data_IF_593757492203
#
_entry.id   IF_593757492203
#
_cell.length_a   1.000
_cell.length_b   1.000
_cell.length_c   1.000
_cell.angle_alpha   90.00
_cell.angle_beta   90.00
_cell.angle_gamma   90.00
#
_symmetry.space_group_name_H-M   'P 1'
#
loop_
_entity.id
_entity.type
_entity.pdbx_description
1 polymer ?
#
# COMPACT_ATOMS: atom_id res chain seq x y z
N UNK A 1 -2.24 4.45 14.92
CA UNK A 1 -1.12 4.15 14.51
C UNK A 1 -0.46 2.87 14.85
N UNK A 2 -0.80 1.96 14.07
CA UNK A 2 -0.05 0.26 14.42
C UNK A 2 1.52 0.77 14.93
N UNK A 3 2.00 0.37 15.74
CA UNK A 3 2.97 0.63 16.43
C UNK A 3 4.30 -0.31 15.66
N UNK A 4 3.58 -1.50 15.30
CA UNK A 4 3.79 -2.65 14.86
C UNK A 4 3.83 -2.61 13.25
N UNK A 5 3.73 -1.81 12.40
CA UNK A 5 3.14 -2.01 10.90
C UNK A 5 4.42 -2.16 10.41
N UNK A 6 5.93 -1.83 10.66
CA UNK A 6 6.89 -2.38 9.79
C UNK A 6 7.66 -3.36 10.16
N UNK A 7 7.98 -4.68 9.05
CA UNK A 7 8.55 -5.62 9.10
C UNK A 7 9.97 -5.39 9.17
N UNK A 8 10.83 -6.52 9.16
CA UNK A 8 12.31 -6.56 9.25
C UNK A 8 13.02 -5.92 7.93
N UNK A 9 14.06 -5.33 8.46
CA UNK A 9 14.72 -5.34 6.72
C UNK A 9 14.64 -3.48 6.71
N UNK A 10 15.61 -3.39 5.57
CA UNK A 10 16.20 -2.17 5.14
C UNK A 10 15.86 -1.86 3.72
N UNK A 11 15.24 -3.22 2.67
CA UNK A 11 14.63 -2.94 1.67
C UNK A 11 13.58 -2.23 1.44
N UNK A 12 13.95 -0.85 0.20
CA UNK A 12 12.66 -0.27 -0.23
C UNK A 12 12.62 0.61 1.13
N UNK A 13 13.76 1.06 2.07
CA UNK A 13 13.52 2.30 2.74
C UNK A 13 14.00 3.37 2.37
N UNK A 14 13.40 4.78 2.26
CA UNK A 14 14.36 5.45 1.45
C UNK A 14 14.44 6.48 2.79
N UNK A 15 15.27 7.62 2.37
CA UNK A 15 15.96 8.49 3.33
C UNK A 15 14.72 8.98 4.08
N UNK A 16 15.13 9.21 5.95
CA UNK A 16 13.77 9.71 6.00
C UNK A 16 13.45 11.24 6.20
N UNK A 17 12.21 11.12 6.21
CA UNK A 17 11.56 11.30 5.58
C UNK A 17 11.10 13.05 6.04
N UNK A 18 11.39 14.27 4.81
CA UNK A 18 11.79 15.50 5.61
C UNK A 18 10.47 16.33 4.59
N UNK A 19 9.92 17.48 5.62
CA UNK A 19 9.38 18.58 4.79
C UNK A 19 8.99 18.69 3.41
N UNK A 20 10.74 19.19 3.15
CA UNK A 20 10.97 19.82 1.91
C UNK A 20 10.67 18.78 0.65
N UNK A 21 10.96 17.19 1.26
CA UNK A 21 10.76 16.12 0.12
C UNK A 21 9.22 15.74 0.30
N UNK A 22 8.54 16.19 1.02
CA UNK A 22 7.15 16.03 0.83
C UNK A 22 6.38 17.06 0.29
N UNK A 23 6.88 18.27 0.38
CA UNK A 23 6.77 19.50 -0.97
C UNK A 23 6.88 18.85 -2.15
N UNK A 24 8.40 18.47 -2.47
CA UNK A 24 8.62 18.31 -3.51
C UNK A 24 7.69 16.82 -4.25
N UNK A 25 7.25 15.51 -3.37
CA UNK A 25 6.84 14.78 -3.83
C UNK A 25 5.20 15.35 -4.30
N UNK A 26 4.73 16.41 -3.43
CA UNK A 26 2.86 16.51 -3.74
C UNK A 26 3.30 17.61 -4.91
N UNK A 27 4.37 18.13 -5.51
CA UNK A 27 4.39 19.18 -6.48
C UNK A 27 4.20 18.28 -7.44
N UNK A 28 5.20 16.55 -7.37
CA UNK A 28 5.90 16.39 -8.89
C UNK A 28 4.81 15.42 -9.06
N UNK A 29 3.99 14.97 -8.12
CA UNK A 29 2.58 13.60 -8.03
C UNK A 29 1.41 14.86 -8.45
N UNK A 30 1.25 16.01 -8.35
CA UNK A 30 0.30 17.06 -8.71
C UNK A 30 -1.34 16.96 -7.69
N UNK A 31 -0.71 15.80 -6.62
CA UNK A 31 -1.64 15.51 -5.49
C UNK A 31 -1.04 15.77 -4.44
N UNK A 32 -2.21 16.35 -3.45
CA UNK A 32 -1.64 16.19 -2.08
C UNK A 32 -2.13 14.77 -1.22
N UNK A 33 -0.86 14.49 -0.56
CA UNK A 33 -0.84 13.55 0.01
C UNK A 33 -1.69 13.10 1.68
N UNK A 34 -2.14 12.01 1.67
CA UNK A 34 -3.07 11.63 3.03
C UNK A 34 -1.86 12.24 4.24
N UNK A 35 -2.78 12.84 5.21
CA UNK A 35 -1.75 13.21 6.32
C UNK A 35 -1.42 11.59 6.98
N UNK A 36 -2.18 11.02 7.02
CA UNK A 36 -2.18 9.11 7.89
C UNK A 36 -1.25 8.77 7.15
N UNK A 37 -0.65 9.16 5.89
CA UNK A 37 0.24 7.93 4.96
C UNK A 37 1.11 9.02 5.26
N UNK A 38 1.74 10.27 5.39
CA UNK A 38 2.88 11.30 6.35
C UNK A 38 3.51 10.60 7.31
N UNK A 39 2.32 10.96 8.33
CA UNK A 39 2.40 10.29 9.74
C UNK A 39 3.46 8.98 9.74
N UNK A 40 3.04 7.71 8.58
CA UNK A 40 3.42 6.20 8.93
C UNK A 40 4.76 6.43 8.34
N UNK A 41 5.02 7.71 7.22
CA UNK A 41 6.35 7.63 6.37
C UNK A 41 7.21 8.22 7.10
N UNK A 42 7.10 9.15 8.20
CA UNK A 42 7.81 9.85 9.38
C UNK A 42 8.70 9.17 10.19
N UNK A 43 7.77 7.74 10.38
CA UNK A 43 7.98 6.77 11.40
C UNK A 43 9.16 6.43 10.70
N UNK A 44 8.82 5.81 9.81
CA UNK A 44 9.90 5.27 8.17
C UNK A 44 9.49 5.35 6.95
N UNK A 45 10.39 5.56 6.11
CA UNK A 45 10.06 6.01 4.61
C UNK A 45 10.20 5.06 3.54
N UNK A 46 8.95 4.12 4.24
CA UNK A 46 9.00 2.72 3.05
C UNK A 46 9.93 1.40 3.56
N UNK A 47 9.32 0.72 2.81
CA UNK A 47 10.33 -0.82 3.28
C UNK A 47 8.94 -1.84 3.25
N UNK A 48 9.49 -3.09 3.63
CA UNK A 48 9.12 -4.24 3.91
C UNK A 48 7.59 -3.69 4.76
N UNK A 49 6.18 -4.03 4.85
CA UNK A 49 4.95 -4.26 5.83
C UNK A 49 5.32 -5.68 6.73
N UNK A 50 5.26 -5.72 8.22
CA UNK A 50 5.48 -6.84 9.17
C UNK A 50 3.92 -7.97 8.33
N UNK A 51 5.03 -9.19 9.09
CA UNK A 51 3.67 -10.53 9.17
C UNK A 51 2.49 -10.35 9.31
N UNK A 52 2.33 -9.48 10.22
CA UNK A 52 1.16 -9.14 10.96
C UNK A 52 0.08 -8.61 10.37
N UNK A 53 0.45 -7.72 9.54
CA UNK A 53 -0.23 -6.75 8.78
C UNK A 53 -0.35 -6.77 7.08
N UNK A 54 0.23 -7.45 6.47
CA UNK A 54 0.87 -7.59 4.96
C UNK A 54 -0.33 -8.24 4.15
N UNK A 55 -1.92 -8.44 4.43
CA UNK A 55 -2.66 -8.36 4.09
C UNK A 55 -4.08 -7.72 4.79
N UNK A 56 -4.92 -7.44 3.49
CA UNK A 56 -5.97 -7.37 3.30
C UNK A 56 -7.37 -7.92 3.21
N UNK A 57 -8.57 -7.42 4.29
CA UNK A 57 -9.26 -8.96 3.70
C UNK A 57 -10.34 -8.01 2.53
N UNK A 58 -10.71 -8.85 1.74
CA UNK A 58 -11.44 -8.72 0.65
C UNK A 58 -13.08 -9.79 0.45
N UNK A 59 -14.03 -9.93 0.19
CA UNK A 59 -15.32 -10.45 -0.08
C UNK A 59 -15.21 -10.75 -1.30
N UNK A 60 -15.06 -10.46 -1.93
CA UNK A 60 -14.62 -10.71 -3.34
C UNK A 60 -12.94 -11.20 -3.89
N UNK A 61 -13.28 -12.55 -4.63
CA UNK A 61 -11.95 -12.98 -4.97
C UNK A 61 -11.01 -12.15 -6.22
N UNK A 62 -9.87 -12.43 -5.80
CA UNK A 62 -8.76 -11.17 -6.65
C UNK A 62 -8.02 -12.42 -7.47
N UNK A 63 -7.11 -11.96 -8.48
CA UNK A 63 -6.22 -13.25 -8.76
C UNK A 63 -5.29 -13.67 -7.98
N UNK A 64 -5.22 -13.27 -6.54
CA UNK A 64 -3.73 -12.99 -5.75
C UNK A 64 -4.31 -14.24 -4.58
N UNK A 65 -5.81 -14.25 -4.37
CA UNK A 65 -6.51 -14.96 -3.28
C UNK A 65 -7.99 -14.65 -3.47
N UNK A 66 -8.83 -15.74 -2.70
CA UNK A 66 -9.99 -15.58 -2.82
C UNK A 66 -11.03 -14.68 -2.34
N UNK A 67 -10.15 -14.20 -0.83
CA UNK A 67 -10.78 -13.48 0.47
C UNK A 67 -9.54 -12.10 0.81
N UNK A 68 -8.54 -11.85 -0.08
CA UNK A 68 -7.62 -10.92 0.33
C UNK A 68 -6.73 -9.89 -0.48
N UNK A 69 -6.61 -9.23 -0.63
CA UNK A 69 -4.75 -9.10 -1.11
C UNK A 69 -4.20 -8.69 -0.58
N UNK A 70 -2.55 -8.96 -0.83
CA UNK A 70 -1.25 -9.21 -0.35
C UNK A 70 -0.96 -7.31 0.14
N UNK A 71 -0.23 -6.76 0.78
CA UNK A 71 0.18 -5.41 1.53
C UNK A 71 1.59 -6.49 2.08
N UNK A 72 2.90 -6.10 0.48
CA UNK A 72 4.36 -6.66 1.20
C UNK A 72 4.81 -5.95 1.75
N UNK A 73 4.99 -4.95 1.14
CA UNK A 73 5.57 -3.61 1.41
C UNK A 73 4.56 -2.01 1.17
N UNK A 74 5.58 -1.09 1.88
CA UNK A 74 4.70 0.22 1.71
C UNK A 74 5.91 1.04 0.89
N UNK A 75 5.76 1.83 -0.32
CA UNK A 75 6.82 2.41 -1.44
C UNK A 75 7.09 4.21 -0.37
N UNK A 76 8.34 4.36 0.02
CA UNK A 76 8.35 5.14 0.43
C UNK A 76 8.29 6.68 -0.51
N UNK A 77 8.82 7.68 -0.25
CA UNK A 77 9.27 9.07 -0.72
C UNK A 77 10.42 9.09 -0.87
N UNK A 78 11.01 9.28 -2.12
CA UNK A 78 12.41 9.04 -2.41
C UNK A 78 13.61 8.47 -3.30
N UNK A 79 14.13 8.88 -3.64
CA UNK A 79 15.45 8.26 -4.51
C UNK A 79 16.36 7.48 -4.26
N UNK A 80 16.49 6.29 -3.91
CA UNK A 80 17.18 5.28 -3.60
C UNK A 80 17.68 4.36 -4.88
N UNK A 81 18.86 4.06 -5.34
CA UNK A 81 18.89 3.58 -6.19
C UNK A 81 18.14 1.93 -5.94
N UNK A 82 17.78 1.66 -7.22
CA UNK A 82 16.85 -0.20 -7.39
C UNK A 82 15.92 -0.09 -6.47
N UNK A 83 15.01 0.70 -6.06
CA UNK A 83 14.22 0.71 -5.33
C UNK A 83 12.79 1.62 -6.03
N UNK A 84 11.82 1.06 -6.13
CA UNK A 84 10.42 1.87 -6.47
C UNK A 84 10.00 3.12 -5.47
N UNK A 85 9.16 4.10 -5.43
CA UNK A 85 9.18 5.22 -4.73
C UNK A 85 7.39 5.27 -5.19
N UNK A 86 6.88 6.32 -4.47
CA UNK A 86 5.61 6.78 -4.39
C UNK A 86 6.25 8.04 -5.95
N UNK A 87 7.39 8.76 -6.41
CA UNK A 87 7.76 9.56 -6.90
C UNK A 87 7.60 8.62 -8.42
N UNK A 88 7.75 7.57 -8.34
CA UNK A 88 7.97 6.70 -9.80
C UNK A 88 6.34 6.27 -10.28
N UNK A 89 5.19 6.83 -9.77
CA UNK A 89 3.93 6.64 -9.69
C UNK A 89 3.23 7.10 -11.33
N UNK A 90 4.08 8.24 -11.77
CA UNK A 90 3.17 9.11 -13.14
C UNK A 90 3.97 7.36 -14.23
N UNK A 91 5.04 7.67 -13.98
CA UNK A 91 5.78 6.56 -14.90
C UNK A 91 5.26 5.05 -14.93
N UNK A 92 5.03 4.68 -14.27
CA UNK A 92 4.07 3.10 -13.56
C UNK A 92 3.05 2.73 -14.51
N UNK A 93 1.98 4.19 -13.86
CA UNK A 93 0.57 4.47 -14.51
C UNK A 93 0.14 4.16 -15.56
N UNK A 94 1.12 5.31 -16.76
CA UNK A 94 1.56 4.99 -18.19
C UNK A 94 1.71 3.40 -18.67
N UNK A 95 2.93 2.84 -18.19
CA UNK A 95 3.69 1.94 -18.48
C UNK A 95 2.53 0.64 -18.27
N UNK A 96 1.75 0.19 -16.47
CA UNK A 96 0.78 -0.45 -17.08
C UNK A 96 -0.39 0.03 -17.29
N UNK A 97 -1.01 1.23 -18.08
CA UNK A 97 -2.25 1.30 -18.38
C UNK A 97 -3.23 1.78 -17.36
N UNK A 98 -2.92 1.74 -16.24
CA UNK A 98 -3.11 2.41 -15.13
C UNK A 98 -4.29 3.71 -15.29
N UNK A 99 -5.63 3.38 -14.56
CA UNK A 99 -6.31 4.74 -14.74
C UNK A 99 -5.58 6.01 -13.55
N UNK A 100 -6.05 7.34 -14.01
CA UNK A 100 -5.11 8.32 -13.21
C UNK A 100 -6.47 9.46 -13.08
N UNK A 101 -6.29 10.11 -11.84
CA UNK A 101 -4.63 10.29 -11.46
C UNK A 101 -4.79 9.19 -9.70
N UNK A 102 -3.65 8.59 -9.81
CA UNK A 102 -3.66 7.70 -9.13
C UNK A 102 -2.22 7.51 -8.18
N UNK A 103 -1.87 7.52 -6.79
CA UNK A 103 -0.58 7.50 -6.42
C UNK A 103 -0.01 5.81 -5.75
N UNK A 104 0.82 5.72 -6.70
CA UNK A 104 0.93 3.85 -6.51
C UNK A 104 1.63 3.44 -5.14
N UNK A 105 1.13 2.95 -3.86
CA UNK A 105 1.94 2.56 -2.55
C UNK A 105 2.43 1.30 -2.43
N UNK A 106 1.62 0.45 -3.71
CA UNK A 106 2.55 -0.71 -3.42
C UNK A 106 2.49 -1.72 -4.08
N UNK A 107 3.16 -2.44 -4.94
CA UNK A 107 2.79 -3.42 -6.33
C UNK A 107 3.95 -3.96 -7.06
N UNK A 108 4.33 -4.76 -7.57
CA UNK A 108 5.19 -5.87 -8.69
C UNK A 108 5.14 -5.85 -9.62
N UNK A 109 4.03 -5.13 -10.38
CA UNK A 109 3.84 -5.16 -11.39
C UNK A 109 2.96 -6.09 -12.50
N UNK A 110 2.51 -6.72 -11.32
CA UNK A 110 0.98 -7.99 -11.66
C UNK A 110 -0.51 -7.38 -11.37
N UNK A 111 0.07 -6.46 -9.97
CA UNK A 111 -0.82 -6.00 -9.58
C UNK A 111 -0.42 -4.89 -8.44
N UNK A 112 -1.53 -3.65 -8.16
CA UNK A 112 -1.08 -2.15 -7.93
C UNK A 112 -2.01 -1.90 -6.57
N UNK A 113 -2.02 -1.41 -5.44
CA UNK A 113 -2.46 -0.86 -4.54
C UNK A 113 -1.86 0.24 -4.35
N UNK A 114 -2.69 1.64 -4.76
CA UNK A 114 -2.65 2.92 -4.98
C UNK A 114 -4.10 3.66 -4.50
N UNK A 115 -3.47 4.93 -3.69
CA UNK A 115 -4.74 5.80 -3.29
C UNK A 115 -4.91 6.46 -4.70
N UNK A 116 -6.50 6.54 -4.95
CA UNK A 116 -7.57 7.23 -5.79
C UNK A 116 -7.84 8.63 -6.28
N UNK A 117 -7.56 9.17 -6.46
CA UNK A 117 -7.89 10.68 -6.33
C UNK A 117 -8.99 11.07 -7.69
N UNK A 118 -9.43 9.96 -8.38
CA UNK A 118 -10.44 10.24 -9.71
C UNK A 118 -11.86 11.15 -9.34
N UNK A 119 -11.98 10.52 -8.22
CA UNK A 119 -13.15 11.37 -7.13
C UNK A 119 -13.30 12.50 -6.92
N UNK A 120 -12.50 12.20 -5.77
CA UNK A 120 -12.13 13.65 -4.64
C UNK A 120 -11.08 14.55 -5.37
N UNK A 121 -10.61 14.39 -6.16
CA UNK A 121 -9.48 14.99 -7.11
C UNK A 121 -8.39 15.32 -6.05
N UNK A 122 -7.37 16.53 -6.64
CA UNK A 122 -6.06 16.13 -5.93
C UNK A 122 -5.65 16.93 -4.74
N UNK A 123 -6.94 17.43 -4.16
CA UNK A 123 -6.77 18.50 -2.91
C UNK A 123 -7.41 17.32 -1.82
N UNK A 124 -8.50 15.98 -2.41
CA UNK A 124 -9.27 15.95 -1.26
C UNK A 124 -9.00 14.69 -1.11
N UNK A 125 -8.84 13.70 -0.19
CA UNK A 125 -9.15 12.51 0.55
C UNK A 125 -9.40 11.25 0.16
N UNK A 126 -7.92 10.53 -0.89
CA UNK A 126 -8.27 9.96 -1.98
C UNK A 126 -8.93 8.25 -1.22
N UNK A 127 -9.36 7.38 -1.91
CA UNK A 127 -9.31 6.11 -1.29
C UNK A 127 -8.42 5.41 -1.37
N UNK A 128 -8.39 4.04 -0.92
CA UNK A 128 -7.17 3.35 -1.71
C UNK A 128 -7.97 1.82 -2.38
N UNK A 129 -7.21 1.64 -3.91
CA UNK A 129 -7.92 0.71 -4.26
C UNK A 129 -6.86 0.05 -4.60
N UNK A 130 -7.52 -1.21 -5.01
CA UNK A 130 -6.23 -2.15 -5.63
C UNK A 130 -6.76 -2.34 -6.77
N UNK A 131 -5.35 -3.08 -8.03
CA UNK A 131 -5.92 -3.15 -9.55
C UNK A 131 -4.91 -4.73 -9.78
N UNK A 132 -5.34 -4.75 -10.49
CA UNK A 132 -5.34 -6.00 -11.40
C UNK A 132 -4.51 -5.33 -12.90
N UNK A 133 -3.02 -5.83 -13.18
CA UNK A 133 -2.74 -5.73 -14.17
C UNK A 133 -2.95 -6.65 -15.47
N UNK A 134 -2.75 -7.70 -15.40
CA UNK A 134 -3.54 -8.93 -16.02
C UNK A 134 -4.67 -9.01 -16.88
N UNK A 135 -5.96 -8.51 -16.19
CA UNK A 135 -6.85 -8.11 -15.57
C UNK A 135 -7.36 -6.81 -15.86
N UNK A 136 -8.18 -6.30 -16.24
CA UNK A 136 -8.68 -4.84 -16.25
C UNK A 136 -9.43 -4.96 -14.71
N UNK A 137 -9.81 -5.61 -13.57
CA UNK A 137 -9.84 -5.08 -12.63
C UNK A 137 -9.79 -4.15 -11.48
N UNK A 138 -10.29 -3.74 -10.80
CA UNK A 138 -10.04 -2.81 -9.96
C UNK A 138 -11.40 -3.09 -8.41
N UNK A 139 -10.51 -2.94 -7.18
CA UNK A 139 -11.14 -3.01 -6.32
C UNK A 139 -11.61 -1.79 -5.47
N UNK A 140 -12.04 -1.31 -4.93
CA UNK A 140 -12.07 -0.28 -3.51
C UNK A 140 -12.00 -0.89 -2.23
N UNK A 141 -11.02 -0.69 -1.86
CA UNK A 141 -10.55 -1.60 -0.08
C UNK A 141 -11.11 -0.82 0.81
N UNK A 142 -10.78 0.47 0.83
CA UNK A 142 -10.97 1.45 1.62
C UNK A 142 -11.58 2.78 1.09
N UNK A 143 -12.13 3.86 1.95
CA UNK A 143 -12.30 4.99 1.85
C UNK A 143 -11.49 6.28 2.07
N UNK A 144 -10.89 5.74 2.65
CA UNK A 144 -9.37 6.55 3.03
C UNK A 144 -8.18 5.70 2.79
N UNK A 145 -6.93 5.96 3.19
CA UNK A 145 -5.93 5.79 4.20
C UNK A 145 -5.60 5.01 5.56
N UNK A 146 -6.18 5.74 6.64
CA UNK A 146 -6.17 5.31 7.52
C UNK A 146 -6.86 3.83 7.66
N UNK A 147 -8.25 4.34 7.55
CA UNK A 147 -8.83 2.93 7.52
C UNK A 147 -8.36 2.00 6.61
N UNK A 148 -7.80 2.10 5.47
CA UNK A 148 -6.87 0.66 4.92
C UNK A 148 -6.28 0.21 6.39
N UNK A 149 -4.91 1.26 6.33
CA UNK A 149 -4.16 0.74 7.48
C UNK A 149 -4.64 0.12 8.57
N UNK A 150 -5.73 0.42 9.28
CA UNK A 150 -6.34 -0.06 10.60
C UNK A 150 -7.29 -1.18 10.56
N UNK A 151 -7.79 -1.83 9.46
CA UNK A 151 -8.48 -3.22 8.45
C UNK A 151 -7.24 -3.99 7.90
N UNK A 152 -5.87 -3.90 8.06
CA UNK A 152 -5.14 -4.74 7.39
C UNK A 152 -4.85 -5.94 9.19
N UNK A 153 -4.62 -7.40 7.95
CA UNK A 153 -4.56 -8.35 9.37
C UNK A 153 -2.87 -9.16 8.29
N UNK A 154 -2.80 -10.20 8.90
CA UNK A 154 -1.83 -11.34 8.86
C UNK A 154 -2.31 -11.96 7.33
N UNK A 155 -1.41 -11.94 6.58
CA UNK A 155 -1.94 -13.11 4.82
C UNK A 155 -2.16 -14.08 5.45
N UNK A 156 -1.14 -14.78 6.92
CA UNK A 156 -2.19 -16.28 7.49
C UNK A 156 -2.18 -15.80 8.51
N UNK A 157 -3.16 -16.50 9.10
CA UNK A 157 -3.92 -16.16 10.08
C UNK A 157 -3.63 -17.75 10.85
N UNK A 158 -2.51 -17.33 12.08
CA UNK A 158 -2.35 -18.39 12.70
C UNK A 158 -3.76 -19.38 13.36
N UNK A 159 -3.98 -20.09 12.60
CA UNK A 159 -5.22 -20.77 13.34
C UNK A 159 -4.65 -21.21 14.88
N UNK A 160 -4.93 -21.28 15.62
CA UNK A 160 -4.59 -21.89 17.01
C UNK A 160 -4.90 -23.48 16.66
N UNK A 161 -3.43 -23.94 16.73
CA UNK A 161 -3.35 -25.28 16.95
C UNK A 161 -3.68 -25.76 18.07
N UNK A 162 -5.09 -25.52 18.58
CA UNK A 162 -5.37 -26.11 19.91
C UNK A 162 -5.47 -27.85 19.92
N UNK A 163 -4.64 -28.10 20.31
CA UNK A 163 -4.28 -29.78 19.98
C UNK A 163 -5.85 -30.42 21.06
N UNK A 164 -6.64 -30.77 20.14
CA UNK A 164 -7.80 -31.96 20.85
C UNK A 164 -6.92 -33.14 20.88
N UNK A 165 -6.82 -32.88 22.36
CA UNK A 165 -6.37 -34.65 22.94
C UNK A 165 -7.20 -36.11 22.29
N UNK A 166 -6.87 -36.47 21.95
CA UNK A 166 -6.23 -37.97 21.44
C UNK A 166 -7.67 -38.70 21.88
N UNK A 167 -8.42 -39.25 21.17
CA UNK A 167 -9.02 -40.68 21.44
C UNK A 167 -8.67 -41.88 20.61
N UNK A 168 -8.26 -42.80 21.38
CA UNK A 168 -8.60 -44.75 20.74
C UNK A 168 -7.31 -44.86 21.22
#
# INVERSE_FOLDING_TARGET
MKATFWGEGLYGVQPPLTDAAVLDAELRLGVRLPASLLELLRIRNGGAVAALWNAFPTDVPTSWSESRVPVDDLMGIGRHDGCLSLLDSTYLIEEWGLPSPLVLLSGDGHWWIALDYRTCGAQGEPSVTWFDAEVPAELPLAEDFRTFIECLTAAHSLDAVDGGRSSS
#
